data_IF_023897831653
#
_entry.id   IF_023897831653
#
_cell.length_a   1.000
_cell.length_b   1.000
_cell.length_c   1.000
_cell.angle_alpha   90.00
_cell.angle_beta   90.00
_cell.angle_gamma   90.00
#
_symmetry.space_group_name_H-M   'P 1'
#
loop_
_entity.id
_entity.type
_entity.pdbx_description
1 polymer ?
#
# COMPACT_ATOMS: atom_id res chain seq x y z
N UNK A 1 -17.91 -2.87 2.78
CA UNK A 1 -16.80 -3.35 1.91
C UNK A 1 -15.78 -3.81 1.93
N UNK A 2 -15.03 -3.72 2.71
CA UNK A 2 -13.60 -4.94 3.09
C UNK A 2 -14.17 -6.38 2.77
N UNK A 3 -14.72 -6.84 2.84
CA UNK A 3 -15.29 -8.43 2.57
C UNK A 3 -15.54 -8.82 1.31
N UNK A 4 -16.67 -7.69 0.67
CA UNK A 4 -16.43 -7.66 -1.05
C UNK A 4 -15.61 -7.53 -1.63
N UNK A 5 -14.38 -6.94 -1.27
CA UNK A 5 -13.00 -6.62 -2.27
C UNK A 5 -12.14 -7.83 -1.64
N UNK A 6 -11.90 -8.30 -0.15
CA UNK A 6 -10.85 -9.73 -0.02
C UNK A 6 -11.35 -10.99 -0.69
N UNK A 7 -12.98 -10.74 -0.81
CA UNK A 7 -13.39 -12.30 -1.64
C UNK A 7 -13.26 -11.75 -3.26
N UNK A 8 -13.40 -11.07 -3.63
CA UNK A 8 -13.37 -10.70 -5.38
C UNK A 8 -11.97 -10.86 -5.54
N UNK A 9 -11.07 -10.46 -4.63
CA UNK A 9 -9.31 -10.09 -5.43
C UNK A 9 -8.93 -11.68 -5.46
N UNK A 10 -8.96 -12.60 -4.76
CA UNK A 10 -8.58 -13.79 -4.64
C UNK A 10 -9.74 -14.78 -5.50
N UNK A 11 -10.66 -14.95 -6.15
CA UNK A 11 -11.62 -15.06 -7.05
C UNK A 11 -11.45 -15.04 -8.15
N UNK A 12 -11.07 -13.76 -8.78
CA UNK A 12 -10.52 -13.17 -9.85
C UNK A 12 -9.12 -14.07 -10.34
N UNK A 13 -8.09 -13.75 -9.11
CA UNK A 13 -7.06 -14.85 -9.53
C UNK A 13 -7.11 -16.27 -9.65
N UNK A 14 -7.74 -16.82 -9.07
CA UNK A 14 -8.08 -18.18 -9.45
C UNK A 14 -8.56 -18.74 -10.62
N UNK A 15 -9.71 -18.07 -10.39
CA UNK A 15 -10.40 -17.79 -12.01
C UNK A 15 -9.96 -17.92 -12.80
N UNK A 16 -9.34 -16.60 -12.87
CA UNK A 16 -8.32 -16.15 -14.54
C UNK A 16 -7.39 -17.57 -14.36
N UNK A 17 -6.99 -17.92 -13.74
CA UNK A 17 -5.65 -18.71 -13.86
C UNK A 17 -6.21 -19.91 -14.63
N UNK A 18 -7.23 -20.68 -13.77
CA UNK A 18 -8.19 -21.77 -14.05
C UNK A 18 -8.56 -21.37 -15.69
N UNK A 19 -9.03 -20.44 -15.90
CA UNK A 19 -9.65 -19.99 -17.34
C UNK A 19 -8.24 -19.75 -18.32
N UNK A 20 -7.46 -19.45 -18.19
CA UNK A 20 -6.03 -19.41 -18.56
C UNK A 20 -5.15 -20.91 -19.08
N UNK A 21 -5.45 -22.03 -18.43
CA UNK A 21 -4.98 -23.51 -18.64
C UNK A 21 -6.08 -24.05 -19.52
N UNK A 22 -7.65 -23.64 -19.12
CA UNK A 22 -8.26 -23.91 -20.32
C UNK A 22 -8.31 -23.15 -21.72
N UNK A 23 -8.05 -21.93 -21.93
CA UNK A 23 -7.80 -21.54 -23.11
C UNK A 23 -6.47 -22.27 -23.80
N UNK A 24 -5.53 -22.14 -23.17
CA UNK A 24 -4.02 -22.59 -23.75
C UNK A 24 -2.95 -22.64 -23.57
N UNK A 25 -2.37 -23.29 -22.85
CA UNK A 25 -0.98 -23.76 -22.53
C UNK A 25 -0.25 -23.24 -22.37
N UNK A 26 0.05 -22.20 -22.93
CA UNK A 26 1.21 -21.19 -23.21
C UNK A 26 0.76 -19.91 -22.85
N UNK A 27 -0.56 -19.45 -22.90
CA UNK A 27 -1.17 -18.01 -22.49
C UNK A 27 -1.10 -18.57 -20.89
N UNK A 28 -1.32 -19.77 -20.47
CA UNK A 28 -1.08 -19.70 -19.01
C UNK A 28 0.12 -19.82 -18.66
N UNK A 29 1.18 -19.90 -19.41
CA UNK A 29 2.59 -20.00 -19.10
C UNK A 29 3.31 -18.42 -18.64
N UNK A 30 2.21 -17.39 -19.49
CA UNK A 30 2.72 -15.68 -18.67
C UNK A 30 1.76 -15.36 -18.22
N UNK A 31 0.31 -16.30 -17.59
CA UNK A 31 -0.10 -15.86 -16.36
C UNK A 31 0.47 -16.35 -15.09
N UNK A 32 1.28 -17.84 -14.82
CA UNK A 32 2.08 -18.48 -14.18
C UNK A 32 3.04 -17.65 -13.77
N UNK A 33 3.75 -17.17 -14.98
CA UNK A 33 4.81 -15.94 -14.29
C UNK A 33 4.55 -14.41 -13.94
N UNK A 34 3.36 -13.95 -14.65
CA UNK A 34 3.13 -12.55 -14.26
C UNK A 34 2.48 -12.55 -12.76
N UNK A 35 1.65 -13.27 -12.28
CA UNK A 35 1.30 -13.44 -11.20
C UNK A 35 2.31 -13.48 -9.78
N UNK A 36 3.22 -14.68 -10.20
CA UNK A 36 4.35 -14.39 -9.00
C UNK A 36 5.16 -12.61 -8.95
N UNK A 37 5.70 -12.68 -10.02
CA UNK A 37 5.72 -11.04 -10.33
C UNK A 37 5.51 -10.09 -9.48
N UNK A 38 4.17 -9.89 -9.54
CA UNK A 38 3.45 -9.38 -9.22
C UNK A 38 2.88 -9.05 -7.99
N UNK A 39 2.75 -10.34 -7.11
CA UNK A 39 2.49 -10.92 -5.89
C UNK A 39 3.97 -10.42 -5.17
N UNK A 40 5.35 -10.77 -5.89
CA UNK A 40 7.06 -10.14 -5.31
C UNK A 40 6.73 -8.52 -4.93
N UNK A 41 5.97 -8.07 -6.08
CA UNK A 41 6.33 -6.17 -6.15
C UNK A 41 5.34 -6.11 -5.09
N UNK A 42 4.42 -6.51 -5.14
CA UNK A 42 3.12 -5.95 -4.35
C UNK A 42 3.53 -6.23 -2.61
N UNK A 43 4.11 -7.03 -2.46
CA UNK A 43 4.82 -7.83 -1.32
C UNK A 43 5.55 -6.97 -0.58
N UNK A 44 6.93 -6.73 -1.40
CA UNK A 44 7.92 -5.77 -1.51
C UNK A 44 7.48 -4.63 -0.87
N UNK A 45 6.67 -3.84 -1.48
CA UNK A 45 6.05 -2.61 -1.24
C UNK A 45 5.14 -2.81 0.21
N UNK A 46 3.97 -3.99 0.79
CA UNK A 46 3.71 -4.02 2.04
C UNK A 46 4.59 -3.57 3.10
N UNK A 47 6.04 -4.63 2.64
CA UNK A 47 6.88 -4.73 3.65
C UNK A 47 7.60 -3.57 4.25
N UNK A 48 7.59 -2.49 3.31
CA UNK A 48 7.82 -1.64 4.00
C UNK A 48 7.10 -0.45 4.44
N UNK A 49 5.75 -0.12 3.74
CA UNK A 49 5.05 0.27 4.04
C UNK A 49 4.10 0.20 5.46
N UNK A 50 4.01 -1.53 5.58
CA UNK A 50 3.08 -1.67 7.30
C UNK A 50 4.10 -1.20 8.07
N UNK A 51 5.40 -1.26 8.46
CA UNK A 51 6.29 -1.01 9.45
C UNK A 51 6.17 0.82 9.74
N UNK A 52 6.11 1.47 8.80
CA UNK A 52 6.06 3.09 8.54
C UNK A 52 4.54 3.35 8.99
N UNK A 53 3.39 2.54 8.82
CA UNK A 53 2.41 3.59 9.37
C UNK A 53 2.30 3.12 10.98
N UNK A 54 2.53 1.99 11.47
CA UNK A 54 2.75 1.17 12.76
C UNK A 54 3.57 2.62 13.42
N UNK A 55 4.75 3.00 13.14
CA UNK A 55 5.59 3.51 13.19
C UNK A 55 4.78 5.10 13.55
N UNK A 56 3.88 5.78 12.77
CA UNK A 56 3.23 6.93 12.46
C UNK A 56 2.31 6.80 13.60
N UNK A 57 1.42 5.17 13.26
CA UNK A 57 0.32 5.33 14.83
C UNK A 57 0.95 5.82 15.85
N UNK A 58 1.56 4.58 16.61
CA UNK A 58 3.00 4.70 17.57
C UNK A 58 3.14 6.64 18.18
N UNK A 59 3.65 7.21 17.13
CA UNK A 59 3.90 8.54 17.83
C UNK A 59 2.39 9.16 17.85
N UNK A 60 1.54 9.18 16.66
CA UNK A 60 0.61 9.99 17.47
C UNK A 60 -0.22 9.82 18.66
N UNK A 61 -0.10 8.46 19.02
CA UNK A 61 -0.60 7.72 20.30
C UNK A 61 0.09 8.45 21.42
N UNK A 62 1.56 8.77 21.18
CA UNK A 62 2.39 9.30 22.28
C UNK A 62 1.95 11.44 22.22
N UNK A 63 1.64 11.94 21.10
CA UNK A 63 1.69 13.37 20.62
C UNK A 63 -0.39 13.11 21.76
N UNK A 64 -1.00 12.44 21.06
CA UNK A 64 -2.49 12.39 21.51
C UNK A 64 -1.92 12.26 23.38
N UNK A 65 -1.77 11.14 24.07
CA UNK A 65 -1.36 11.16 25.23
C UNK A 65 -1.12 12.58 25.82
N UNK A 66 0.35 13.00 25.71
CA UNK A 66 0.48 14.24 25.80
C UNK A 66 -0.31 15.44 25.83
N UNK A 67 -1.01 15.73 24.55
CA UNK A 67 -2.00 16.38 24.33
C UNK A 67 -3.07 16.71 25.79
N UNK A 68 -3.84 15.50 25.84
CA UNK A 68 -4.88 14.89 27.07
C UNK A 68 -3.91 15.43 28.30
N UNK A 69 -2.92 14.70 28.71
CA UNK A 69 -2.19 15.34 29.74
C UNK A 69 -2.19 16.83 29.91
N UNK A 70 -1.69 17.21 29.24
CA UNK A 70 -1.35 19.28 28.99
C UNK A 70 -3.28 19.51 28.86
N UNK A 71 -4.40 18.83 28.26
CA UNK A 71 -5.21 20.06 28.88
C UNK A 71 -5.98 19.59 30.33
N UNK A 72 -5.98 18.45 30.72
CA UNK A 72 -6.15 17.93 32.28
C UNK A 72 -5.35 18.77 32.95
N UNK A 73 -4.15 18.90 32.51
CA UNK A 73 -3.21 19.94 33.60
C UNK A 73 -3.30 21.41 33.13
N UNK A 74 -4.33 21.71 32.56
CA UNK A 74 -4.38 23.14 32.11
C UNK A 74 -4.11 24.30 32.90
N UNK A 75 -4.62 24.09 34.25
CA UNK A 75 -4.59 24.79 34.99
C UNK A 75 -2.94 25.18 35.93
N UNK A 76 -2.79 24.12 35.96
CA UNK A 76 -0.75 24.23 36.49
C UNK A 76 0.04 24.71 35.19
N UNK A 77 -0.10 24.18 34.49
CA UNK A 77 0.82 25.00 32.78
C UNK A 77 0.42 26.38 32.76
N UNK A 78 -0.58 26.95 33.17
CA UNK A 78 -1.10 28.74 33.59
C UNK A 78 -0.36 28.75 34.41
N UNK A 79 -0.60 28.49 36.13
CA UNK A 79 -0.13 28.71 37.07
C UNK A 79 1.34 28.68 37.11
N UNK A 80 2.25 28.09 36.35
CA UNK A 80 3.46 28.19 35.99
C UNK A 80 3.99 28.83 34.82
N UNK A 81 3.04 29.70 34.23
CA UNK A 81 3.54 30.26 32.72
C UNK A 81 4.37 29.51 31.85
N UNK A 82 4.03 28.06 31.43
CA UNK A 82 4.56 27.28 30.76
C UNK A 82 4.29 27.15 29.31
N UNK A 83 3.11 27.82 29.02
CA UNK A 83 2.46 27.66 27.76
C UNK A 83 3.27 27.51 26.10
N UNK A 84 4.22 28.63 26.70
CA UNK A 84 4.74 28.91 25.26
C UNK A 84 5.43 27.41 25.32
N UNK A 85 6.54 27.15 26.24
CA UNK A 85 7.20 25.65 26.09
C UNK A 85 6.13 24.81 26.01
N UNK A 86 5.11 24.40 26.01
CA UNK A 86 4.20 23.38 25.76
C UNK A 86 3.67 23.32 24.37
N UNK A 87 3.52 24.54 23.94
CA UNK A 87 3.14 24.92 22.45
C UNK A 87 4.83 24.66 21.76
N UNK A 88 5.56 24.99 21.91
CA UNK A 88 6.69 24.84 21.15
C UNK A 88 7.09 23.04 20.86
N UNK A 89 7.20 22.62 22.30
CA UNK A 89 7.35 21.38 22.32
C UNK A 89 6.41 20.28 21.17
N UNK A 90 5.57 20.87 21.22
CA UNK A 90 4.10 19.90 20.79
C UNK A 90 4.32 20.34 18.96
N UNK A 91 4.92 21.34 18.79
CA UNK A 91 4.89 21.83 17.19
C UNK A 91 6.28 21.00 16.92
N UNK A 92 7.11 20.41 17.62
CA UNK A 92 8.78 19.77 17.10
C UNK A 92 8.12 18.38 17.05
N UNK A 93 7.21 17.90 18.61
CA UNK A 93 6.97 16.39 17.68
C UNK A 93 5.66 16.20 16.62
N UNK A 94 4.81 17.36 16.26
CA UNK A 94 4.18 17.13 14.91
C UNK A 94 4.82 17.37 13.57
N UNK A 95 5.89 18.52 14.14
CA UNK A 95 6.64 18.52 12.62
C UNK A 95 7.65 16.81 12.05
N UNK A 96 8.30 16.48 12.78
CA UNK A 96 8.04 15.08 13.51
C UNK A 96 7.45 13.56 12.54
N UNK A 97 6.50 13.87 13.15
CA UNK A 97 4.92 13.39 12.87
C UNK A 97 4.64 13.23 11.45
N UNK A 98 4.49 14.47 11.10
CA UNK A 98 4.38 15.29 9.65
C UNK A 98 5.22 14.37 8.60
N UNK A 99 6.08 14.27 9.18
CA UNK A 99 7.64 14.28 8.01
C UNK A 99 7.61 12.39 7.77
N UNK A 100 6.99 11.63 9.04
CA UNK A 100 7.52 10.25 8.78
C UNK A 100 5.73 10.01 8.02
N UNK A 101 5.02 10.49 8.08
CA UNK A 101 3.21 10.39 7.42
C UNK A 101 3.15 10.87 6.08
N UNK A 102 4.03 11.75 5.61
CA UNK A 102 4.57 12.43 4.54
C UNK A 102 5.40 11.40 3.42
N UNK A 103 6.07 10.80 4.68
CA UNK A 103 6.95 9.39 3.68
C UNK A 103 6.50 8.36 3.55
N UNK A 104 5.55 8.19 4.63
CA UNK A 104 4.56 6.64 4.21
C UNK A 104 3.60 7.16 3.47
N UNK A 105 2.93 8.12 3.02
CA UNK A 105 1.95 8.08 2.43
C UNK A 105 2.59 8.24 0.96
N UNK A 106 3.77 8.39 0.73
CA UNK A 106 4.49 8.78 -0.46
C UNK A 106 4.30 7.39 -0.39
N UNK A 107 5.72 6.56 -0.15
CA UNK A 107 5.75 5.11 -0.59
C UNK A 107 4.40 4.51 -0.76
N UNK A 108 3.08 4.63 -0.24
CA UNK A 108 2.07 4.07 -0.19
C UNK A 108 1.20 4.46 -1.86
N UNK A 109 1.47 5.42 -1.82
CA UNK A 109 1.11 6.06 -2.97
C UNK A 109 1.80 5.38 -4.71
N UNK A 110 3.00 5.00 -4.68
CA UNK A 110 3.79 4.39 -5.73
C UNK A 110 2.74 2.89 -5.29
N UNK A 111 2.11 2.33 -4.71
CA UNK A 111 1.44 1.07 -5.13
C UNK A 111 0.67 0.79 -6.26
N UNK A 112 0.07 1.93 -6.65
CA UNK A 112 -0.95 1.72 -7.42
C UNK A 112 -0.17 2.56 -8.75
N UNK A 113 0.70 3.59 -9.32
CA UNK A 113 1.57 3.33 -10.23
C UNK A 113 2.29 2.08 -11.05
N UNK A 114 2.67 1.30 -9.53
CA UNK A 114 3.57 -0.01 -9.79
C UNK A 114 2.79 -0.94 -10.15
N UNK A 115 1.55 -1.43 -9.53
CA UNK A 115 0.49 -2.32 -10.02
C UNK A 115 0.28 -1.98 -11.41
N UNK A 116 0.02 -0.79 -11.91
CA UNK A 116 -0.34 -0.22 -13.11
C UNK A 116 0.71 -0.97 -14.47
N UNK A 117 1.82 -0.51 -14.10
CA UNK A 117 3.21 -0.67 -14.95
C UNK A 117 3.30 -2.13 -15.06
N UNK A 118 2.95 -2.99 -13.84
CA UNK A 118 3.13 -4.56 -14.06
C UNK A 118 2.18 -4.77 -14.79
N UNK A 119 0.74 -4.33 -14.59
CA UNK A 119 -0.16 -5.27 -15.45
C UNK A 119 -0.48 -4.84 -17.09
N UNK A 120 0.01 -3.59 -17.13
CA UNK A 120 0.33 -3.22 -18.54
C UNK A 120 1.29 -4.25 -19.80
N UNK A 121 2.67 -4.16 -18.84
CA UNK A 121 3.38 -5.09 -19.02
C UNK A 121 3.05 -6.41 -19.73
N UNK A 122 2.73 -7.21 -18.54
CA UNK A 122 1.90 -8.27 -18.62
C UNK A 122 0.84 -8.42 -19.88
N UNK A 123 0.22 -7.56 -20.28
CA UNK A 123 -0.94 -7.10 -21.31
C UNK A 123 0.05 -7.52 -22.39
N UNK A 124 0.92 -6.41 -22.47
CA UNK A 124 1.61 -6.28 -23.73
C UNK A 124 2.23 -7.49 -24.10
N UNK A 125 2.67 -8.12 -23.02
CA UNK A 125 3.51 -10.18 -22.87
C UNK A 125 2.18 -10.64 -23.45
N UNK A 126 0.78 -10.80 -23.06
CA UNK A 126 -0.07 -11.69 -23.28
C UNK A 126 -0.34 -11.45 -25.06
N UNK A 127 -0.59 -9.76 -25.33
CA UNK A 127 -0.82 -9.62 -26.75
C UNK A 127 -0.04 -10.03 -28.08
N UNK A 128 1.30 -9.63 -27.13
CA UNK A 128 2.56 -10.71 -28.12
C UNK A 128 2.14 -11.86 -28.40
N UNK A 129 2.24 -13.26 -27.64
CA UNK A 129 2.18 -14.18 -27.45
C UNK A 129 0.78 -14.53 -27.65
N UNK A 130 -0.17 -13.85 -27.72
CA UNK A 130 -1.95 -14.33 -28.33
C UNK A 130 -1.48 -14.23 -29.37
N UNK A 131 -1.06 -12.71 -29.84
CA UNK A 131 -1.35 -11.90 -31.37
C UNK A 131 -0.40 -13.05 -32.37
N UNK A 132 0.12 -13.57 -32.15
CA UNK A 132 0.98 -14.62 -32.82
C UNK A 132 0.41 -16.05 -33.22
N UNK A 133 -0.27 -16.06 -32.06
CA UNK A 133 -1.42 -17.64 -32.39
C UNK A 133 -2.57 -17.34 -32.96
N UNK A 134 -3.19 -15.81 -32.67
CA UNK A 134 -4.20 -15.86 -33.39
C UNK A 134 -3.40 -15.47 -35.41
N UNK A 135 -2.25 -15.49 -35.30
CA UNK A 135 -1.73 -15.35 -36.85
C UNK A 135 -1.82 -16.61 -37.55
N UNK A 136 -1.25 -17.65 -36.59
CA UNK A 136 -1.27 -18.91 -36.76
C UNK A 136 -2.09 -19.74 -36.51
N UNK A 137 -3.10 -19.16 -36.80
CA UNK A 137 -4.53 -20.00 -36.81
C UNK A 137 -4.92 -21.03 -35.66
N UNK A 138 -4.20 -21.11 -34.57
CA UNK A 138 -4.68 -22.07 -33.69
C UNK A 138 -5.41 -21.85 -32.49
N UNK A 139 -5.85 -21.39 -32.61
CA UNK A 139 -7.39 -20.40 -31.49
C UNK A 139 -8.07 -20.29 -32.64
#
# INVERSE_FOLDING_TARGET
MAIRLLLRSPFIVFGAMIMAFFVDGKTAMVFVVAIPVLSVIVYGIMLITIPLYKKVQSRLDKVMGSTRENLDGVRVIRAFNKQEQEVARYNEENVTLEKFQLFAGRISTLMNPATYIVINVATIGILWVGGDRVNTGSL
#
